data_IF_350803570370
#
_entry.id   IF_350803570370
#
_cell.length_a   1.000
_cell.length_b   1.000
_cell.length_c   1.000
_cell.angle_alpha   90.00
_cell.angle_beta   90.00
_cell.angle_gamma   90.00
#
_symmetry.space_group_name_H-M   'P 1'
#
loop_
_entity.id
_entity.type
_entity.pdbx_description
1 polymer ?
#
# COMPACT_ATOMS: atom_id res chain seq x y z
N UNK A 1 -10.69 32.22 47.08
CA UNK A 1 -11.23 31.70 45.98
C UNK A 1 -10.64 32.28 44.50
N UNK A 2 -10.49 33.63 44.42
CA UNK A 2 -9.71 34.46 43.31
C UNK A 2 -8.15 33.99 42.60
N UNK A 3 -7.54 33.16 43.62
CA UNK A 3 -6.37 32.54 42.74
C UNK A 3 -6.18 31.43 42.12
N UNK A 4 -7.22 30.72 42.39
CA UNK A 4 -7.38 29.37 41.40
C UNK A 4 -8.10 29.26 40.42
N UNK A 5 -8.57 30.45 40.11
CA UNK A 5 -9.77 29.98 38.31
C UNK A 5 -8.26 31.15 37.73
N UNK A 6 -7.18 31.63 37.51
CA UNK A 6 -6.33 32.06 36.63
C UNK A 6 -5.12 31.07 36.57
N UNK A 7 -5.05 30.03 37.35
CA UNK A 7 -3.90 29.14 37.35
C UNK A 7 -5.05 28.10 36.39
N UNK A 8 -5.97 27.97 36.57
CA UNK A 8 -6.92 26.84 35.54
C UNK A 8 -6.61 27.51 34.63
N UNK A 9 -7.20 28.71 34.20
CA UNK A 9 -7.40 29.55 33.14
C UNK A 9 -6.06 29.27 32.08
N UNK A 10 -5.11 29.45 32.61
CA UNK A 10 -3.26 29.54 32.10
C UNK A 10 -3.25 28.19 31.54
N UNK A 11 -3.50 27.04 32.69
CA UNK A 11 -3.71 25.70 32.25
C UNK A 11 -3.87 25.48 31.21
N UNK A 12 -5.77 25.91 31.15
CA UNK A 12 -6.55 25.69 30.03
C UNK A 12 -6.09 26.40 28.15
N UNK A 13 -5.23 27.33 28.66
CA UNK A 13 -4.80 28.06 27.82
C UNK A 13 -3.54 27.47 26.96
N UNK A 14 -2.95 26.98 27.85
CA UNK A 14 -1.41 26.32 27.53
C UNK A 14 -2.11 24.80 27.10
N UNK A 15 -2.70 23.67 27.34
CA UNK A 15 -3.63 23.06 26.82
C UNK A 15 -4.04 22.98 25.28
N UNK A 16 -4.71 24.10 25.19
CA UNK A 16 -5.49 24.78 23.82
C UNK A 16 -4.11 24.64 23.01
N UNK A 17 -3.20 25.81 22.84
CA UNK A 17 -1.96 25.83 22.38
C UNK A 17 -1.32 25.09 22.07
N UNK A 18 -1.04 23.56 23.26
CA UNK A 18 -0.48 22.27 23.07
C UNK A 18 -1.27 21.14 22.07
N UNK A 19 -2.46 21.61 21.71
CA UNK A 19 -3.31 20.74 20.68
C UNK A 19 -2.98 21.41 19.66
N UNK A 20 -3.57 22.90 19.82
CA UNK A 20 -3.54 23.57 18.45
C UNK A 20 -2.00 23.11 17.53
N UNK A 21 -0.88 23.31 18.31
CA UNK A 21 0.69 23.15 17.83
C UNK A 21 0.73 21.47 16.98
N UNK A 22 -0.43 20.55 18.04
CA UNK A 22 -0.24 19.22 17.55
C UNK A 22 -0.83 18.83 16.16
N UNK A 23 -2.05 19.64 16.13
CA UNK A 23 -3.07 19.26 15.23
C UNK A 23 -2.39 20.02 14.08
N UNK A 24 -1.28 21.39 14.14
CA UNK A 24 -0.93 21.90 13.03
C UNK A 24 0.16 21.24 12.59
N UNK A 25 0.80 20.53 13.33
CA UNK A 25 1.77 19.77 13.10
C UNK A 25 1.49 18.23 12.21
N UNK A 26 0.38 18.17 12.36
CA UNK A 26 -0.06 16.52 12.01
C UNK A 26 -0.94 16.95 10.84
N UNK A 27 -1.76 18.38 10.68
CA UNK A 27 -1.92 18.44 9.18
C UNK A 27 -0.96 18.90 8.20
N UNK A 28 0.31 19.62 8.67
CA UNK A 28 1.22 19.80 7.42
C UNK A 28 2.18 18.18 7.17
N UNK A 29 2.07 17.33 8.22
CA UNK A 29 3.02 16.19 8.00
C UNK A 29 1.79 15.13 6.83
N UNK A 30 0.83 15.49 7.10
CA UNK A 30 -0.26 14.20 5.77
C UNK A 30 -0.31 15.19 4.89
N UNK A 31 -0.56 16.75 4.84
CA UNK A 31 0.21 17.49 3.23
C UNK A 31 1.19 16.66 2.43
N UNK A 32 2.16 16.51 3.48
CA UNK A 32 3.39 16.14 2.77
C UNK A 32 3.30 14.36 2.13
N UNK A 33 3.00 13.94 3.05
CA UNK A 33 2.70 12.20 2.28
C UNK A 33 1.58 12.50 1.55
N UNK A 34 0.57 13.33 1.63
CA UNK A 34 -0.22 13.69 0.35
C UNK A 34 0.31 14.15 -0.96
N UNK A 35 1.29 15.06 -0.97
CA UNK A 35 2.20 15.23 -1.99
C UNK A 35 3.26 14.44 -2.53
N UNK A 36 3.78 13.92 -1.85
CA UNK A 36 4.56 12.93 -1.66
C UNK A 36 3.91 11.37 -2.46
N UNK A 37 2.62 10.87 -2.17
CA UNK A 37 1.94 9.56 -2.63
C UNK A 37 1.05 10.22 -4.02
N UNK A 38 0.76 11.40 -4.28
CA UNK A 38 0.14 11.60 -5.26
C UNK A 38 1.11 11.78 -6.18
N UNK A 39 2.66 12.29 -5.82
CA UNK A 39 3.88 12.24 -7.19
C UNK A 39 4.11 10.57 -7.59
N UNK A 40 4.29 9.99 -6.47
CA UNK A 40 4.10 8.11 -6.91
C UNK A 40 3.16 7.24 -7.73
N UNK A 41 1.90 8.06 -7.52
CA UNK A 41 0.46 8.10 -8.36
C UNK A 41 0.96 8.23 -9.93
N UNK A 42 0.94 9.70 -9.97
CA UNK A 42 1.29 9.85 -11.37
C UNK A 42 2.91 9.09 -11.78
N UNK A 43 3.86 8.85 -11.68
CA UNK A 43 4.68 8.24 -11.74
C UNK A 43 4.46 6.84 -12.16
N UNK A 44 3.42 5.92 -11.35
CA UNK A 44 2.81 4.79 -11.67
C UNK A 44 2.37 4.51 -12.68
N UNK A 45 1.46 5.55 -12.93
CA UNK A 45 0.18 5.95 -13.89
C UNK A 45 0.93 6.01 -15.24
N UNK A 46 1.69 6.68 -15.29
CA UNK A 46 2.91 7.17 -16.75
C UNK A 46 3.70 5.75 -16.57
N UNK A 47 4.64 5.16 -16.13
CA UNK A 47 5.11 3.48 -15.86
C UNK A 47 4.05 2.63 -16.37
N UNK A 48 2.81 2.71 -16.14
CA UNK A 48 1.73 1.34 -16.45
C UNK A 48 0.91 2.09 -17.17
N UNK A 49 0.99 3.26 -18.18
CA UNK A 49 0.06 3.82 -19.15
C UNK A 49 -1.19 3.83 -19.11
N UNK A 50 -1.77 3.99 -18.02
CA UNK A 50 -3.30 4.40 -17.44
C UNK A 50 -3.14 5.82 -17.45
N UNK A 51 -4.36 6.04 -17.48
CA UNK A 51 -5.54 7.26 -17.62
C UNK A 51 -6.92 6.94 -17.61
N UNK A 52 -7.97 8.29 -16.33
CA UNK A 52 -9.18 8.05 -16.32
C UNK A 52 -9.62 9.32 -17.25
N UNK A 53 -11.16 8.76 -17.42
CA UNK A 53 -11.74 9.82 -18.18
C UNK A 53 -12.17 11.04 -17.57
N UNK A 54 -12.39 10.82 -16.02
CA UNK A 54 -13.01 11.71 -15.12
C UNK A 54 -12.10 12.26 -14.42
N UNK A 55 -11.86 13.21 -13.36
CA UNK A 55 -11.35 13.82 -11.66
C UNK A 55 -11.76 12.84 -11.21
N UNK A 56 -13.13 12.77 -11.15
CA UNK A 56 -13.44 11.53 -10.23
C UNK A 56 -13.17 10.52 -9.90
N UNK A 57 -13.19 9.72 -10.93
CA UNK A 57 -12.59 8.10 -11.21
C UNK A 57 -10.83 8.67 -11.07
N UNK A 58 -10.57 9.46 -11.39
CA UNK A 58 -8.72 9.48 -11.00
C UNK A 58 -8.40 9.71 -9.65
N UNK A 59 -9.75 10.66 -8.76
CA UNK A 59 -9.25 10.80 -7.31
C UNK A 59 -9.90 9.47 -6.34
N UNK A 60 -10.42 8.41 -7.23
CA UNK A 60 -11.18 7.19 -6.49
C UNK A 60 -9.66 6.38 -6.84
N UNK A 61 -10.08 6.43 -7.91
CA UNK A 61 -8.14 5.51 -8.12
C UNK A 61 -7.21 5.90 -7.24
N UNK A 62 -6.93 6.65 -7.27
CA UNK A 62 -5.56 7.59 -6.48
C UNK A 62 -5.88 7.15 -4.74
N UNK A 63 -6.87 6.78 -4.55
CA UNK A 63 -7.72 6.78 -3.00
C UNK A 63 -7.34 5.47 -2.71
N UNK A 64 -7.84 4.32 -3.87
CA UNK A 64 -7.44 2.95 -3.83
C UNK A 64 -5.69 2.56 -3.75
N UNK A 65 -4.91 3.66 -4.21
CA UNK A 65 -3.88 3.33 -4.72
C UNK A 65 -2.87 3.78 -3.57
N UNK A 66 -3.48 4.62 -3.14
CA UNK A 66 -2.84 5.35 -1.56
C UNK A 66 -2.85 4.32 -0.39
N UNK A 67 -4.17 3.64 -0.46
CA UNK A 67 -4.15 2.41 0.61
C UNK A 67 -4.13 1.11 0.16
N UNK A 68 -3.38 0.99 -1.21
CA UNK A 68 -2.34 -0.15 -1.52
C UNK A 68 -0.89 0.28 -1.50
N UNK A 69 -0.43 1.24 -1.30
CA UNK A 69 1.03 1.22 -1.40
C UNK A 69 0.80 1.65 0.46
N UNK A 70 -0.01 2.34 1.31
CA UNK A 70 0.46 1.48 2.87
C UNK A 70 0.42 0.90 3.06
N UNK A 71 -0.30 -0.50 2.14
CA UNK A 71 -0.56 -2.21 3.01
C UNK A 71 1.02 -2.26 2.55
N UNK A 72 1.92 -1.90 1.34
CA UNK A 72 2.87 -2.36 0.76
C UNK A 72 4.03 -2.01 0.85
N UNK A 73 4.31 -0.73 1.49
CA UNK A 73 4.92 -0.16 1.93
C UNK A 73 6.42 -0.68 3.02
N UNK A 74 5.26 -1.24 3.40
CA UNK A 74 5.84 -2.34 4.78
C UNK A 74 6.37 -3.82 4.96
N UNK A 75 6.63 -3.90 3.33
CA UNK A 75 6.80 -5.38 3.01
C UNK A 75 8.23 -5.32 2.10
N UNK A 76 9.22 -4.42 2.42
CA UNK A 76 10.29 -4.26 1.42
C UNK A 76 9.91 -4.61 0.02
N UNK A 77 9.32 -3.94 -0.40
CA UNK A 77 9.01 -3.32 -1.59
C UNK A 77 9.89 -1.93 -1.81
N UNK A 78 11.13 -2.03 -1.78
CA UNK A 78 12.18 -0.83 -1.79
C UNK A 78 12.43 0.04 -2.97
N UNK A 79 12.47 0.90 -2.85
CA UNK A 79 12.23 2.28 -4.18
C UNK A 79 11.64 2.03 -4.98
N UNK A 80 10.29 1.05 -5.19
CA UNK A 80 9.55 1.47 -6.71
C UNK A 80 8.15 0.73 -6.16
N UNK A 81 7.30 1.67 -5.69
CA UNK A 81 6.03 1.58 -5.66
C UNK A 81 5.21 0.55 -6.52
N UNK A 82 3.95 0.00 -6.05
CA UNK A 82 3.50 -0.84 -6.44
C UNK A 82 3.97 -1.31 -8.33
N UNK A 83 5.09 -1.95 -8.43
CA UNK A 83 5.79 -2.39 -9.82
C UNK A 83 5.00 -3.08 -10.77
N UNK A 84 3.55 -3.23 -10.38
CA UNK A 84 2.44 -3.62 -11.14
C UNK A 84 1.49 -3.11 -11.50
N UNK A 85 0.60 -3.22 -12.46
CA UNK A 85 -0.57 -2.55 -13.02
C UNK A 85 -1.88 -2.44 -12.04
N UNK A 86 -1.59 -3.02 -11.24
CA UNK A 86 -3.21 -3.47 -10.23
C UNK A 86 -3.17 -2.31 -9.18
N UNK A 87 -2.07 -1.41 -9.07
CA UNK A 87 -1.88 -0.71 -8.14
C UNK A 87 -3.28 0.42 -7.22
N UNK A 88 -4.06 0.78 -8.39
CA UNK A 88 -5.21 1.20 -8.06
C UNK A 88 -6.30 0.05 -8.13
N UNK A 89 -6.36 -0.95 -7.69
CA UNK A 89 -7.65 -2.12 -7.94
C UNK A 89 -7.33 -2.57 -6.23
N UNK A 90 -8.68 -2.59 -5.70
CA UNK A 90 -9.95 -3.39 -4.64
C UNK A 90 -9.16 -4.58 -4.61
N UNK A 91 -9.34 -5.41 -3.99
CA UNK A 91 -9.22 -7.09 -3.27
C UNK A 91 -10.44 -7.59 -4.63
N UNK A 92 -11.49 -6.68 -4.56
CA UNK A 92 -12.73 -7.46 -4.76
C UNK A 92 -12.51 -7.23 -6.66
N UNK A 93 -12.63 -5.74 -7.15
CA UNK A 93 -11.89 -6.01 -8.60
C UNK A 93 -10.71 -6.43 -9.09
N UNK A 94 -9.92 -6.77 -8.40
CA UNK A 94 -8.76 -8.16 -8.63
C UNK A 94 -9.34 -8.70 -8.34
N UNK A 95 -10.23 -10.01 -8.41
CA UNK A 95 -10.71 -10.96 -7.96
C UNK A 95 -11.62 -11.16 -9.24
N UNK A 96 -12.16 -9.75 -9.60
CA UNK A 96 -13.15 -10.07 -10.33
C UNK A 96 -12.69 -10.05 -11.70
N UNK A 97 -11.18 -9.62 -12.19
CA UNK A 97 -10.39 -9.83 -13.05
C UNK A 97 -10.61 -11.85 -13.57
N UNK A 98 -10.67 -12.36 -12.61
CA UNK A 98 -10.85 -14.03 -13.13
C UNK A 98 -9.63 -14.21 -13.66
N UNK A 99 -8.70 -14.17 -13.02
CA UNK A 99 -7.10 -14.40 -13.76
C UNK A 99 -6.54 -15.87 -13.53
N UNK A 100 -7.82 -16.37 -13.55
CA UNK A 100 -7.41 -18.14 -13.55
C UNK A 100 -7.06 -18.35 -11.59
N UNK A 101 -7.52 -18.61 -10.76
CA UNK A 101 -6.99 -19.33 -9.53
C UNK A 101 -6.94 -20.37 -10.23
N UNK A 102 -5.57 -20.47 -9.52
CA UNK A 102 -4.89 -22.18 -9.68
C UNK A 102 -5.31 -22.73 -8.47
N UNK A 103 -5.53 -23.78 -8.92
CA UNK A 103 -5.88 -24.82 -7.58
C UNK A 103 -4.66 -24.98 -6.47
N UNK A 104 -4.89 -25.04 -5.38
CA UNK A 104 -3.83 -25.44 -4.17
C UNK A 104 -3.34 -26.65 -4.45
N UNK A 105 -3.57 -27.80 -5.44
CA UNK A 105 -3.34 -29.32 -6.12
C UNK A 105 -2.80 -28.78 -6.85
N UNK A 106 -2.41 -27.53 -7.62
CA UNK A 106 -1.68 -27.24 -9.10
C UNK A 106 -0.41 -28.36 -9.44
N UNK A 107 -0.26 -29.80 -9.63
CA UNK A 107 1.42 -30.52 -10.19
C UNK A 107 2.09 -29.14 -10.97
N UNK A 108 3.24 -29.08 -10.21
CA UNK A 108 4.83 -28.19 -10.60
C UNK A 108 5.55 -28.89 -12.01
N UNK A 109 5.04 -28.11 -12.89
CA UNK A 109 5.19 -28.16 -14.64
C UNK A 109 7.26 -28.32 -14.45
N UNK A 110 7.79 -27.27 -13.50
CA UNK A 110 9.26 -27.04 -13.29
C UNK A 110 10.07 -28.39 -13.28
N UNK A 111 9.38 -29.11 -12.36
CA UNK A 111 10.35 -30.52 -12.52
C UNK A 111 10.64 -31.47 -13.39
N UNK A 112 9.76 -31.21 -14.61
CA UNK A 112 9.50 -32.16 -15.83
C UNK A 112 10.30 -32.23 -16.71
N UNK A 113 11.93 -31.32 -16.66
CA UNK A 113 12.17 -30.87 -18.66
C UNK A 113 13.23 -29.77 -18.26
N UNK A 114 14.16 -30.17 -17.15
CA UNK A 114 15.68 -30.24 -18.10
C UNK A 114 16.77 -31.17 -18.36
N UNK A 115 16.72 -32.19 -19.26
CA UNK A 115 17.42 -33.38 -19.13
C UNK A 115 19.26 -32.69 -18.91
N UNK A 116 19.33 -34.21 -17.88
CA UNK A 116 20.95 -33.72 -17.49
C UNK A 116 21.37 -34.77 -16.48
N UNK A 117 21.19 -35.85 -16.43
CA UNK A 117 22.19 -36.69 -16.08
C UNK A 117 21.63 -37.04 -14.28
N UNK A 118 21.66 -38.78 -14.65
CA UNK A 118 22.61 -39.70 -13.74
C UNK A 118 21.99 -40.05 -12.33
N UNK A 119 21.59 -41.51 -12.16
CA UNK A 119 22.06 -41.95 -11.12
C UNK A 119 21.38 -42.05 -9.86
N UNK A 120 21.17 -43.19 -10.31
CA UNK A 120 21.25 -44.54 -8.75
C UNK A 120 20.89 -44.47 -7.22
N UNK A 121 19.92 -45.33 -7.34
CA UNK A 121 19.83 -46.19 -5.79
C UNK A 121 18.32 -45.91 -5.23
N UNK A 122 17.81 -46.68 -4.63
CA UNK A 122 17.66 -48.22 -4.52
C UNK A 122 16.74 -48.65 -3.96
N UNK A 123 16.26 -50.14 -3.29
CA UNK A 123 15.81 -51.05 -3.08
C UNK A 123 14.40 -50.93 -2.53
N UNK A 124 13.53 -51.81 -3.15
CA UNK A 124 12.79 -53.18 -1.93
C UNK A 124 11.54 -52.65 -1.55
N UNK A 125 10.24 -52.97 -1.73
CA UNK A 125 9.75 -54.08 -0.44
C UNK A 125 8.22 -54.31 -1.40
N UNK A 126 8.10 -55.47 -1.95
CA UNK A 126 7.22 -56.71 -1.77
C UNK A 126 7.14 -57.78 -2.79
#
# INVERSE_FOLDING_TARGET
MRRSTALTGAAALMLLLLVGAYMSIAAYVERIEEVETRRRFRDWMAKVNKTYDSIGDEEHRYAVFKENLRRFDNTFIDAAGLPNGFGDLTDEELNSLNLGSVPAYSFDWREKGSGGGGGRGEAVSR
#
